data_IF_036082785412
#
_entry.id   IF_036082785412
#
_cell.length_a   1.000
_cell.length_b   1.000
_cell.length_c   1.000
_cell.angle_alpha   90.00
_cell.angle_beta   90.00
_cell.angle_gamma   90.00
#
_symmetry.space_group_name_H-M   'P 1'
#
loop_
_entity.id
_entity.type
_entity.pdbx_description
1 polymer ?
#
# COMPACT_ATOMS: atom_id res chain seq x y z
N UNK A 1 9.11 18.30 4.42
CA UNK A 1 8.64 16.17 4.94
C UNK A 1 7.54 15.80 4.62
N UNK A 2 7.62 14.44 4.19
CA UNK A 2 6.40 13.65 3.91
C UNK A 2 5.80 13.31 5.42
N UNK A 3 4.31 13.88 4.99
CA UNK A 3 3.53 13.46 6.65
C UNK A 3 3.09 12.31 6.76
N UNK A 4 3.08 11.33 6.94
CA UNK A 4 2.93 9.94 7.57
C UNK A 4 1.87 9.66 8.23
N UNK A 5 1.19 8.91 8.41
CA UNK A 5 0.07 8.60 8.97
C UNK A 5 -0.22 7.30 9.04
N UNK A 6 -0.38 6.24 9.98
CA UNK A 6 -1.37 5.19 10.61
C UNK A 6 -2.22 4.97 9.95
N UNK A 7 -3.47 6.08 10.28
CA UNK A 7 -4.82 6.10 9.33
C UNK A 7 -5.06 5.86 7.88
N UNK A 8 -5.65 4.67 8.15
CA UNK A 8 -6.04 4.12 6.51
C UNK A 8 -7.04 5.57 6.16
N UNK A 9 -6.73 6.04 4.83
CA UNK A 9 -7.90 6.77 4.73
C UNK A 9 -9.21 5.87 4.36
N UNK A 10 -10.19 6.96 3.78
CA UNK A 10 -11.37 6.03 3.61
C UNK A 10 -11.32 5.62 2.19
N UNK A 11 -10.78 6.27 1.19
CA UNK A 11 -10.31 6.15 -0.38
C UNK A 11 -9.24 5.10 -0.48
N UNK A 12 -8.56 5.01 0.20
CA UNK A 12 -7.76 3.48 -0.06
C UNK A 12 -8.29 1.96 0.57
N UNK A 13 -8.58 1.54 -1.07
CA UNK A 13 -9.10 0.00 -0.95
C UNK A 13 -8.23 -0.52 -1.41
N UNK A 14 -7.36 -0.60 -2.20
CA UNK A 14 -6.56 -1.71 -2.84
C UNK A 14 -5.06 -1.06 -2.54
N UNK A 15 -4.34 -1.81 -2.71
CA UNK A 15 -2.85 -1.96 -2.54
C UNK A 15 -2.05 -2.78 -3.88
N UNK A 16 -0.88 -1.95 -4.21
CA UNK A 16 0.08 -3.16 -5.36
C UNK A 16 0.92 -3.36 -4.70
N UNK A 17 1.69 -5.04 -5.06
CA UNK A 17 2.66 -5.68 -4.36
C UNK A 17 3.77 -5.11 -5.45
N UNK A 18 4.93 -4.13 -4.43
CA UNK A 18 6.06 -4.28 -5.42
C UNK A 18 7.04 -4.39 -4.63
N UNK A 19 7.01 -6.11 -4.20
CA UNK A 19 7.81 -6.62 -3.73
C UNK A 19 9.00 -7.04 -5.28
N UNK A 20 10.15 -7.50 -4.77
CA UNK A 20 10.95 -7.75 -5.99
C UNK A 20 10.43 -9.09 -5.56
N UNK A 21 10.09 -10.00 -6.90
CA UNK A 21 10.17 -11.61 -6.71
C UNK A 21 11.28 -12.28 -7.92
N UNK A 22 12.31 -12.67 -8.18
CA UNK A 22 13.43 -13.59 -8.93
C UNK A 22 13.57 -12.25 -9.91
N UNK A 23 13.83 -10.95 -9.51
CA UNK A 23 14.54 -9.73 -10.25
C UNK A 23 13.20 -8.96 -10.91
N UNK A 24 12.06 -9.70 -10.63
CA UNK A 24 10.66 -8.51 -11.39
C UNK A 24 9.37 -8.43 -10.34
N UNK A 25 8.88 -6.90 -10.47
CA UNK A 25 8.08 -6.86 -9.27
C UNK A 25 6.89 -7.51 -9.31
N UNK A 26 6.39 -7.64 -8.37
CA UNK A 26 5.21 -8.75 -8.68
C UNK A 26 4.00 -7.85 -9.10
N UNK A 27 3.54 -6.50 -8.73
CA UNK A 27 2.49 -6.09 -9.45
C UNK A 27 0.94 -6.25 -9.27
N UNK A 28 0.97 -7.10 -8.22
CA UNK A 28 -0.70 -7.69 -7.80
C UNK A 28 -1.22 -6.43 -7.36
N UNK A 29 -2.47 -6.12 -8.16
CA UNK A 29 -3.23 -5.59 -7.36
C UNK A 29 -4.15 -5.81 -5.95
N UNK A 30 -4.32 -5.89 -4.89
CA UNK A 30 -5.39 -7.01 -3.42
C UNK A 30 -5.64 -5.91 -3.07
N UNK A 31 -7.17 -6.10 -2.24
CA UNK A 31 -7.75 -5.44 -1.82
C UNK A 31 -7.17 -4.89 -0.08
N UNK A 32 -7.57 -3.79 0.09
CA UNK A 32 -6.91 -3.31 1.47
C UNK A 32 -7.38 -4.14 2.23
N UNK A 33 -8.44 -4.84 2.25
CA UNK A 33 -8.65 -6.16 3.35
C UNK A 33 -8.09 -7.36 3.67
N UNK A 34 -7.73 -7.47 2.58
CA UNK A 34 -6.13 -8.85 2.69
C UNK A 34 -4.59 -7.80 3.09
N UNK A 35 -3.89 -8.67 4.07
CA UNK A 35 -2.82 -8.22 4.74
C UNK A 35 -1.79 -8.67 3.36
N UNK A 36 -2.23 -9.91 2.93
CA UNK A 36 -0.78 -10.88 2.27
C UNK A 36 -1.78 -10.55 0.83
N UNK A 37 -0.38 -10.65 0.03
CA UNK A 37 -0.82 -10.60 -1.64
C UNK A 37 -1.06 -11.98 -2.36
N UNK A 38 -2.46 -11.41 -3.26
CA UNK A 38 -3.49 -12.72 -3.57
C UNK A 38 -2.54 -13.43 -4.79
N UNK A 39 -1.02 -13.21 -4.69
CA UNK A 39 -0.45 -13.86 -5.78
C UNK A 39 0.80 -14.26 -5.34
N UNK A 40 1.03 -13.68 -4.73
CA UNK A 40 2.74 -14.01 -4.13
C UNK A 40 2.76 -14.04 -2.54
N UNK A 41 2.20 -14.07 -1.79
CA UNK A 41 1.56 -14.65 -0.26
C UNK A 41 2.99 -13.84 0.59
N UNK A 42 3.59 -12.69 0.02
CA UNK A 42 3.89 -11.82 0.82
C UNK A 42 2.78 -10.61 1.65
N UNK A 43 3.33 -10.16 2.35
CA UNK A 43 2.67 -9.28 3.33
C UNK A 43 3.14 -7.88 2.77
N UNK A 44 2.23 -7.13 2.81
CA UNK A 44 2.20 -5.67 2.31
C UNK A 44 3.36 -5.08 3.02
N UNK A 45 4.09 -4.26 2.89
CA UNK A 45 5.85 -3.40 3.52
C UNK A 45 5.72 -2.36 2.32
N UNK A 46 7.11 -1.71 3.19
CA UNK A 46 7.27 -0.78 2.35
C UNK A 46 7.32 -0.31 0.90
N UNK A 47 6.84 0.78 0.21
CA UNK A 47 7.39 0.81 -1.10
C UNK A 47 5.67 -0.10 -2.39
N UNK A 48 5.45 -0.62 -1.08
CA UNK A 48 3.71 -0.88 -2.11
C UNK A 48 2.61 0.02 -2.12
N UNK A 49 1.88 0.07 -3.27
CA UNK A 49 1.29 1.55 -3.74
C UNK A 49 0.02 1.70 -2.90
N UNK A 50 -0.26 2.49 -2.32
CA UNK A 50 -1.46 2.72 -1.80
C UNK A 50 -2.67 3.00 -3.17
N UNK A 51 -4.05 2.60 -3.30
CA UNK A 51 -4.44 2.63 -4.62
C UNK A 51 -5.73 2.78 -4.04
N UNK A 52 -6.87 3.95 -4.73
CA UNK A 52 -8.40 3.72 -4.88
C UNK A 52 -9.33 2.62 -5.34
N UNK A 53 -10.14 2.66 -5.09
CA UNK A 53 -11.41 1.63 -6.07
C UNK A 53 -10.78 1.47 -7.69
N UNK A 54 -10.96 2.48 -8.37
CA UNK A 54 -10.61 2.89 -9.35
C UNK A 54 -8.81 2.38 -9.91
N UNK A 55 -8.42 2.17 -8.79
CA UNK A 55 -7.16 1.60 -9.21
C UNK A 55 -5.72 2.73 -8.97
N UNK A 56 -6.64 4.03 -9.38
CA UNK A 56 -5.46 5.41 -9.34
C UNK A 56 -4.40 5.67 -7.67
N UNK A 57 -3.42 5.64 -8.23
CA UNK A 57 -2.09 5.90 -7.44
C UNK A 57 -2.16 6.88 -5.97
N UNK A 58 -2.93 6.73 -4.91
CA UNK A 58 -3.15 7.98 -4.37
C UNK A 58 -2.01 7.61 -3.01
N UNK A 59 -1.07 7.32 -3.06
CA UNK A 59 0.06 7.71 -2.25
C UNK A 59 1.16 5.96 -1.98
N UNK A 60 1.80 5.13 -0.93
CA UNK A 60 2.20 4.63 -0.98
C UNK A 60 3.00 4.23 0.64
N UNK A 61 3.24 3.14 0.73
CA UNK A 61 3.61 2.67 2.37
C UNK A 61 5.14 3.11 2.92
N UNK A 62 5.19 3.85 3.68
CA UNK A 62 6.42 4.93 3.55
C UNK A 62 7.17 4.03 4.83
N UNK A 63 6.67 2.89 5.39
CA UNK A 63 7.05 2.30 6.24
C UNK A 63 6.43 1.17 7.30
N UNK A 64 7.02 0.01 7.57
CA UNK A 64 6.54 -1.15 8.28
C UNK A 64 7.28 -1.06 9.40
N UNK A 65 6.58 -0.71 10.83
CA UNK A 65 8.06 -0.51 11.78
C UNK A 65 7.20 -2.71 12.11
N UNK A 66 8.80 -2.30 13.33
CA UNK A 66 9.10 -3.76 13.99
C UNK A 66 7.61 -4.44 14.56
N UNK A 67 6.59 -3.87 15.37
CA UNK A 67 5.53 -4.05 15.42
C UNK A 67 4.24 -4.32 14.66
N UNK A 68 4.89 -4.35 13.17
CA UNK A 68 4.11 -4.70 11.70
C UNK A 68 2.90 -3.18 11.80
N UNK A 69 3.00 -2.17 12.37
CA UNK A 69 2.42 -0.80 12.13
C UNK A 69 2.30 -0.58 10.94
N UNK A 70 1.56 0.58 10.12
CA UNK A 70 1.55 0.46 8.94
C UNK A 70 1.72 2.46 8.83
N UNK A 71 2.86 2.45 8.45
CA UNK A 71 2.76 3.99 8.31
C UNK A 71 2.56 4.71 6.47
N UNK A 72 1.36 5.26 6.21
CA UNK A 72 0.99 5.74 4.91
C UNK A 72 1.47 7.42 4.79
N UNK A 73 1.92 7.22 3.31
CA UNK A 73 2.11 8.61 2.46
C UNK A 73 1.28 8.30 1.79
N UNK A 74 0.24 9.65 2.10
CA UNK A 74 -0.42 9.98 0.62
C UNK A 74 -0.48 11.12 -0.17
N UNK A 75 -0.21 11.32 -1.42
CA UNK A 75 0.56 11.98 -2.35
C UNK A 75 -0.86 12.80 -3.04
N UNK A 76 -2.38 12.12 -2.80
CA UNK A 76 -3.09 13.14 -2.85
C UNK A 76 -3.92 13.90 -2.39
N UNK A 77 -4.65 14.51 -2.63
CA UNK A 77 -5.82 15.15 -1.26
C UNK A 77 -7.05 13.66 -1.19
N UNK A 78 -7.49 14.22 0.13
CA UNK A 78 -8.57 13.08 0.16
C UNK A 78 -9.97 13.50 -0.25
N UNK A 79 -10.50 12.57 -1.48
CA UNK A 79 -11.83 13.06 -1.58
C UNK A 79 -13.04 13.48 -0.95
N UNK A 80 -13.94 14.06 -1.20
CA UNK A 80 -14.66 15.09 0.09
C UNK A 80 -15.71 13.63 0.53
#
# INVERSE_FOLDING_TARGET
>A
MATTTTVVRKDHKKWKCNKNISGRLCGTVTSMSNIYCDKCDNRRQTDDEALASDESSIGRMYHLDTSLTEHWEYTSPEPL
#
